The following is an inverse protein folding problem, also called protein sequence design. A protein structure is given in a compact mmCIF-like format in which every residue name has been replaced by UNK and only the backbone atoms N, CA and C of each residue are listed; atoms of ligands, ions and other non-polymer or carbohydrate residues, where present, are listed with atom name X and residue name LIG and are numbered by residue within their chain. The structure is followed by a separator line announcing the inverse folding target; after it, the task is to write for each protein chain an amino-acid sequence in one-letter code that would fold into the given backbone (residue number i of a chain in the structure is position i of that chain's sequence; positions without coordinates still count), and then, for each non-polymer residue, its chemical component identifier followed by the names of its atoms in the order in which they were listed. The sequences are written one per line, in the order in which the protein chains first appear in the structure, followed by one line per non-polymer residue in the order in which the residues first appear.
data_IF_443866493864
#
_entry.id   IF_443866493864
#
_cell.length_a   1.000
_cell.length_b   1.000
_cell.length_c   1.000
_cell.angle_alpha   90.00
_cell.angle_beta   90.00
_cell.angle_gamma   90.00
#
_symmetry.space_group_name_H-M   'P 1'
#
loop_
_entity.id
_entity.type
_entity.pdbx_description
1 polymer ?
#
# COMPACT_ATOMS: atom_id res chain seq x y z
N UNK A 1 0.31 3.41 20.38
CA UNK A 1 -0.72 3.94 19.05
C UNK A 1 -0.43 4.86 17.94
N UNK A 2 -0.64 6.10 18.75
CA UNK A 2 0.05 7.58 18.19
C UNK A 2 1.62 7.12 17.52
N UNK A 3 2.29 6.49 18.07
CA UNK A 3 3.87 6.36 17.32
C UNK A 3 3.75 5.56 16.19
N UNK A 4 2.82 4.68 16.10
CA UNK A 4 2.67 4.02 14.89
C UNK A 4 1.97 4.61 13.73
N UNK A 5 1.36 5.44 13.97
CA UNK A 5 0.42 6.72 13.02
C UNK A 5 2.31 7.53 12.48
N UNK A 6 2.59 8.18 13.48
CA UNK A 6 3.72 8.74 13.26
C UNK A 6 4.77 8.19 12.46
N UNK A 7 4.96 6.82 12.41
CA UNK A 7 6.37 6.43 11.98
C UNK A 7 5.72 6.17 10.40
N UNK A 8 4.22 5.91 10.38
CA UNK A 8 3.55 5.64 8.87
C UNK A 8 3.94 6.85 8.03
N UNK A 9 3.38 7.87 8.80
CA UNK A 9 3.61 9.34 7.94
C UNK A 9 4.95 9.54 7.49
N UNK A 10 5.91 9.51 8.37
CA UNK A 10 7.28 9.97 8.16
C UNK A 10 7.64 8.74 6.75
N UNK A 11 7.37 7.31 7.13
CA UNK A 11 7.64 6.36 5.74
C UNK A 11 7.16 7.38 4.56
N UNK A 12 6.00 7.21 4.51
CA UNK A 12 5.42 7.99 3.35
C UNK A 12 6.00 9.88 2.78
N UNK A 13 5.87 10.25 3.95
CA UNK A 13 6.74 11.28 3.43
C UNK A 13 8.03 11.28 3.11
N UNK A 14 9.24 10.19 3.34
CA UNK A 14 10.36 9.89 2.91
C UNK A 14 10.43 9.21 1.54
N UNK A 15 8.99 8.17 1.59
CA UNK A 15 9.19 8.07 0.05
C UNK A 15 8.34 9.10 -0.91
N UNK A 16 7.71 9.87 -0.86
CA UNK A 16 6.93 11.28 -1.49
C UNK A 16 8.64 12.10 -1.75
N UNK A 17 8.76 12.05 -0.98
CA UNK A 17 10.06 13.20 -1.04
C UNK A 17 11.19 12.59 -1.54
N UNK A 18 11.41 11.42 -1.81
CA UNK A 18 13.09 10.60 -2.68
C UNK A 18 12.53 10.95 -3.96
N UNK A 19 14.21 10.35 -4.37
CA UNK A 19 14.27 11.00 -6.46
C UNK A 19 13.35 10.18 -6.56
N UNK A 20 12.58 10.57 -8.14
CA UNK A 20 11.86 9.52 -9.01
C UNK A 20 10.35 10.09 -9.15
N UNK A 21 9.74 9.69 -9.78
CA UNK A 21 8.25 9.83 -10.29
C UNK A 21 7.51 8.88 -8.80
N UNK A 22 5.58 9.63 -8.88
CA UNK A 22 4.67 8.73 -8.09
C UNK A 22 4.78 7.06 -8.13
N UNK A 23 5.26 6.72 -9.20
CA UNK A 23 5.29 5.04 -9.40
C UNK A 23 6.47 4.87 -8.00
N UNK A 24 7.73 5.18 -8.33
CA UNK A 24 8.70 4.94 -7.28
C UNK A 24 8.72 5.08 -5.77
N UNK A 25 7.71 6.16 -5.55
CA UNK A 25 7.25 6.46 -4.22
C UNK A 25 6.36 5.57 -3.97
N UNK A 26 5.73 4.93 -4.28
CA UNK A 26 4.15 3.97 -4.12
C UNK A 26 5.56 2.28 -4.15
N UNK A 27 6.87 1.85 -4.64
CA UNK A 27 6.93 0.76 -4.53
C UNK A 27 7.70 1.05 -3.22
N UNK A 28 8.29 2.02 -3.14
CA UNK A 28 9.26 2.49 -1.85
C UNK A 28 8.59 2.30 -0.44
N UNK A 29 7.03 2.67 -0.69
CA UNK A 29 5.83 2.59 0.21
C UNK A 29 5.22 0.80 0.95
N UNK A 30 5.11 0.59 -0.78
CA UNK A 30 5.02 -0.75 -0.85
C UNK A 30 5.99 -2.08 -0.22
N UNK A 31 7.60 -1.66 -0.47
CA UNK A 31 8.73 -2.29 -0.15
C UNK A 31 8.73 -2.71 1.83
N UNK A 32 8.39 -1.09 2.09
CA UNK A 32 8.65 -1.15 3.20
C UNK A 32 7.24 -2.09 4.20
N UNK A 33 6.04 -1.32 3.51
CA UNK A 33 4.78 -2.51 4.42
C UNK A 33 5.03 -3.98 4.16
N UNK A 34 5.87 -4.30 3.29
CA UNK A 34 6.18 -5.49 3.40
C UNK A 34 7.11 -6.33 3.56
N UNK A 35 8.48 -5.68 3.63
CA UNK A 35 9.53 -5.79 5.24
C UNK A 35 8.70 -5.84 6.32
N UNK A 36 7.93 -5.08 6.80
CA UNK A 36 7.10 -4.60 8.00
C UNK A 36 6.53 -6.23 8.30
N UNK A 37 5.12 -6.49 7.50
CA UNK A 37 4.67 -7.02 7.61
C UNK A 37 5.21 -8.41 7.69
N UNK A 38 6.41 -8.60 6.45
CA UNK A 38 6.94 -10.03 7.13
C UNK A 38 7.76 -10.71 8.24
N UNK A 39 7.69 -9.58 9.05
CA UNK A 39 8.28 -9.58 10.50
C UNK A 39 7.23 -10.14 11.29
N UNK A 40 6.09 -9.76 11.17
CA UNK A 40 4.97 -9.78 12.06
C UNK A 40 4.66 -10.74 12.45
N UNK A 41 4.16 -12.07 13.58
CA UNK A 41 3.77 -12.80 13.27
C UNK A 41 2.19 -12.33 13.46
N UNK A 42 1.38 -13.31 12.53
CA UNK A 42 0.29 -13.50 12.10
C UNK A 42 -1.10 -13.21 13.34
N UNK A 43 -0.70 -13.91 14.37
CA UNK A 43 -1.27 -13.77 15.87
C UNK A 43 -1.47 -12.30 16.11
N UNK A 44 -0.47 -11.78 16.46
CA UNK A 44 -0.07 -10.32 16.95
C UNK A 44 -1.57 -9.34 16.06
N UNK A 45 -2.08 -9.73 14.79
CA UNK A 45 -3.16 -8.61 14.29
C UNK A 45 -4.36 -9.22 15.56
N UNK A 46 -4.63 -10.82 14.95
CA UNK A 46 -5.77 -11.34 15.55
C UNK A 46 -5.71 -11.05 16.86
N UNK A 47 -4.66 -11.27 18.21
CA UNK A 47 -5.11 -11.27 19.33
C UNK A 47 -5.43 -9.71 19.43
N UNK A 48 -4.56 -8.30 18.79
CA UNK A 48 -5.08 -7.17 19.32
C UNK A 48 -6.14 -6.63 18.73
N UNK A 49 -7.01 -7.89 18.08
CA UNK A 49 -8.80 -7.67 17.58
C UNK A 49 -9.18 -7.91 18.29
N UNK A 50 -8.73 -9.21 18.91
CA UNK A 50 -9.88 -10.21 19.78
C UNK A 50 -9.85 -9.49 20.97
N UNK A 51 -8.91 -9.18 21.85
CA UNK A 51 -8.64 -8.90 23.51
C UNK A 51 -8.13 -7.37 23.36
N UNK A 52 -8.46 -6.19 22.19
CA UNK A 52 -8.30 -4.70 22.18
C UNK A 52 -9.31 -4.15 21.17
N UNK A 53 -10.78 -4.23 20.89
CA UNK A 53 -10.86 -3.89 19.92
C UNK A 53 -11.43 -2.91 19.42
N UNK A 54 -11.08 -1.89 20.78
CA UNK A 54 -11.61 -0.56 20.40
C UNK A 54 -10.15 0.06 19.76
N UNK A 55 -8.84 -0.14 20.36
CA UNK A 55 -7.42 0.03 20.39
C UNK A 55 -7.24 -0.24 18.80
N UNK A 56 -7.63 -1.59 18.69
CA UNK A 56 -7.87 -2.13 17.10
C UNK A 56 -8.55 -1.28 16.41
N UNK A 57 -9.50 -0.72 16.19
CA UNK A 57 -10.53 0.04 15.35
C UNK A 57 -10.02 1.38 15.27
N UNK A 58 -9.64 2.10 16.48
CA UNK A 58 -8.86 3.55 16.70
C UNK A 58 -7.71 3.22 15.76
N UNK A 59 -6.78 2.47 15.39
CA UNK A 59 -5.60 2.51 15.07
C UNK A 59 -5.62 2.41 13.69
N UNK A 60 -6.82 1.30 13.13
CA UNK A 60 -7.42 0.91 11.97
C UNK A 60 -7.81 2.53 11.11
N UNK A 61 -8.55 2.67 11.89
CA UNK A 61 -9.34 4.22 11.30
C UNK A 61 -8.48 5.35 11.17
N UNK A 62 -7.47 5.16 12.06
CA UNK A 62 -6.40 6.64 11.88
C UNK A 62 -5.04 6.17 10.72
N UNK A 63 -5.03 4.85 10.89
CA UNK A 63 -4.74 4.62 9.12
C UNK A 63 -4.66 4.36 8.13
N UNK A 64 -6.07 4.30 7.87
CA UNK A 64 -7.02 4.24 6.73
C UNK A 64 -7.18 5.77 6.14
N UNK A 65 -7.26 6.63 7.60
CA UNK A 65 -7.29 8.32 7.13
C UNK A 65 -5.85 8.58 6.27
N UNK A 66 -4.77 8.40 6.96
CA UNK A 66 -3.67 8.68 6.49
C UNK A 66 -3.27 7.99 4.91
N UNK A 67 -3.47 6.60 4.82
CA UNK A 67 -3.82 5.97 3.79
C UNK A 67 -3.96 7.13 2.72
N UNK A 68 -5.53 6.84 3.13
CA UNK A 68 -6.62 8.04 1.70
C UNK A 68 -5.73 8.96 1.91
N UNK A 69 -5.24 9.92 2.50
CA UNK A 69 -4.88 11.33 1.90
C UNK A 69 -3.60 11.15 1.07
N UNK A 70 -2.48 9.93 1.30
CA UNK A 70 -1.71 9.80 1.09
C UNK A 70 -1.36 9.41 -0.28
N UNK A 71 -2.49 7.98 -0.66
CA UNK A 71 -2.76 7.59 -2.25
C UNK A 71 -3.36 8.93 -3.09
N UNK A 72 -4.11 9.75 -2.18
CA UNK A 72 -4.58 10.70 -3.56
C UNK A 72 -3.92 11.85 -3.59
N UNK A 73 -3.00 12.17 -2.96
CA UNK A 73 -1.84 13.18 -3.19
C UNK A 73 -0.95 12.17 -4.05
N UNK A 74 -0.75 11.19 -3.70
CA UNK A 74 0.11 10.72 -4.58
C UNK A 74 -0.40 10.28 -6.09
N UNK A 75 -1.52 9.91 -6.37
CA UNK A 75 -2.55 10.02 -7.40
C UNK A 75 -2.49 10.98 -8.47
N UNK A 76 -2.46 12.36 -7.69
CA UNK A 76 -2.23 13.65 -8.14
C UNK A 76 -1.18 14.09 -8.92
N UNK A 77 -0.34 13.87 -8.08
CA UNK A 77 1.39 14.06 -8.46
C UNK A 77 1.50 13.34 -10.01
N UNK A 78 1.17 12.06 -9.66
CA UNK A 78 1.48 10.91 -11.04
C UNK A 78 0.74 11.22 -12.34
N UNK A 79 -0.81 12.13 -12.18
CA UNK A 79 -1.07 12.60 -12.77
C UNK A 79 -0.51 13.92 -13.73
N UNK A 80 0.25 14.50 -12.64
CA UNK A 80 1.12 15.89 -12.77
C UNK A 80 2.62 15.41 -14.04
N UNK A 81 2.88 14.18 -13.74
CA UNK A 81 4.07 13.78 -14.05
C UNK A 81 3.75 13.09 -15.07
N UNK A 82 2.39 12.52 -15.13
CA UNK A 82 2.10 11.72 -17.01
C UNK A 82 2.16 10.41 -16.71
N UNK A 83 2.45 9.85 -14.90
CA UNK A 83 2.59 8.21 -15.18
C UNK A 83 1.34 7.56 -14.57
N UNK A 84 0.17 8.74 -14.22
CA UNK A 84 -1.18 7.57 -13.91
C UNK A 84 -1.94 8.71 -14.89
N UNK A 85 -3.09 7.96 -15.27
CA UNK A 85 -4.18 8.33 -16.47
C UNK A 85 -5.10 10.13 -15.51
N UNK A 86 -5.02 10.39 -16.37
CA UNK A 86 -6.02 12.06 -16.50
C UNK A 86 -7.39 11.40 -15.76
N UNK A 87 -7.97 10.51 -16.32
CA UNK A 87 -9.25 10.68 -16.11
C UNK A 87 -9.74 9.83 -14.95
N UNK A 88 -8.60 9.44 -13.88
CA UNK A 88 -8.70 8.55 -12.66
C UNK A 88 -9.24 9.75 -12.13
N UNK A 89 -10.14 9.42 -11.07
CA UNK A 89 -10.36 10.31 -9.80
C UNK A 89 -10.07 9.95 -8.36
N UNK A 90 -8.87 10.68 -8.05
CA UNK A 90 -8.03 10.52 -6.76
C UNK A 90 -8.31 9.77 -5.79
N UNK A 91 -9.76 10.86 -5.39
CA UNK A 91 -10.44 10.07 -4.33
C UNK A 91 -11.41 9.01 -4.36
N UNK A 92 -11.44 8.58 -5.35
CA UNK A 92 -12.50 6.94 -5.39
C UNK A 92 -11.29 5.87 -5.80
N UNK A 93 -9.86 6.45 -6.15
CA UNK A 93 -8.98 5.06 -6.49
C UNK A 93 -8.25 5.22 -5.11
N UNK A 94 -8.01 6.00 -4.41
CA UNK A 94 -7.31 6.29 -2.97
C UNK A 94 -8.65 5.00 -2.26
N UNK A 95 -10.18 5.17 -2.41
CA UNK A 95 -10.82 4.50 -1.42
C UNK A 95 -11.11 3.08 -2.05
N UNK A 96 -10.68 2.76 -3.07
CA UNK A 96 -10.67 1.27 -3.40
C UNK A 96 -9.13 0.85 -3.06
N UNK A 97 -8.03 1.18 -2.77
CA UNK A 97 -6.74 0.96 -2.51
C UNK A 97 -7.00 0.49 -0.80
N UNK A 98 -7.77 1.60 -0.13
CA UNK A 98 -7.82 0.95 1.43
C UNK A 98 -8.99 0.23 1.33
N UNK A 99 -10.09 -0.08 0.63
CA UNK A 99 -10.94 -0.99 1.11
C UNK A 99 -10.17 -2.05 0.49
N UNK A 100 -9.38 -2.43 -0.41
CA UNK A 100 -8.99 -3.64 -0.74
C UNK A 100 -7.24 -3.97 0.64
N UNK A 101 -7.16 -3.07 1.05
CA UNK A 101 -6.34 -3.28 1.97
C UNK A 101 -7.38 -3.96 3.22
N UNK A 102 -8.33 -3.55 3.24
CA UNK A 102 -9.45 -4.19 4.79
C UNK A 102 -9.29 -5.59 3.57
N UNK A 103 -9.75 -5.79 2.87
CA UNK A 103 -10.25 -7.15 2.19
C UNK A 103 -8.71 -8.23 2.14
N UNK A 104 -7.69 -7.68 1.80
CA UNK A 104 -5.90 -8.00 2.42
C UNK A 104 -6.09 -8.69 3.82
N UNK A 105 -6.79 -8.05 4.95
CA UNK A 105 -6.67 -8.26 6.08
C UNK A 105 -7.76 -9.57 6.57
N UNK A 106 -9.35 -9.46 6.01
CA UNK A 106 -9.81 -10.73 6.13
C UNK A 106 -9.14 -11.46 5.70
N UNK A 107 -8.29 -11.67 4.27
CA UNK A 107 -8.17 -13.01 3.81
C UNK A 107 -7.09 -13.54 4.78
N UNK A 108 -6.19 -12.74 5.49
CA UNK A 108 -5.17 -12.88 6.28
C UNK A 108 -5.53 -14.16 7.50
N UNK A 109 -6.86 -13.73 7.99
CA UNK A 109 -7.55 -14.18 9.01
C UNK A 109 -8.14 -15.58 8.94
N UNK A 110 -8.69 -15.90 6.95
CA UNK A 110 -8.89 -16.79 6.83
C UNK A 110 -7.94 -18.04 6.70
N UNK A 111 -8.24 -19.25 7.61
CA UNK A 111 -7.47 -20.49 7.66
C UNK A 111 -7.15 -20.86 6.61
N UNK A 112 -7.99 -20.87 5.47
CA UNK A 112 -7.90 -21.62 4.06
C UNK A 112 -7.50 -21.19 3.54
N UNK A 113 -6.56 -20.11 3.39
CA UNK A 113 -5.37 -18.68 2.46
C UNK A 113 -4.45 -18.83 2.90
N UNK A 114 -3.20 -19.94 2.11
CA UNK A 114 -1.58 -19.97 2.99
C UNK A 114 -0.98 -19.27 2.04
N UNK A 115 -1.77 -18.14 1.46
CA UNK A 115 -1.14 -16.75 1.12
C UNK A 115 0.00 -15.85 2.34
N UNK A 116 1.05 -15.56 2.27
CA UNK A 116 1.68 -14.79 3.18
C UNK A 116 0.94 -13.54 3.31
N UNK A 117 -0.02 -13.02 4.32
CA UNK A 117 -0.33 -11.62 4.45
C UNK A 117 0.74 -10.51 3.83
N UNK A 118 2.17 -10.71 3.70
CA UNK A 118 2.89 -9.71 3.04
C UNK A 118 2.75 -9.98 1.57
N UNK A 119 2.79 -11.27 0.92
CA UNK A 119 2.65 -11.15 -0.78
C UNK A 119 1.19 -10.25 -1.28
N UNK A 120 0.13 -10.77 -0.01
CA UNK A 120 -1.03 -10.27 -0.62
C UNK A 120 -1.49 -8.94 -0.49
N UNK A 121 -0.42 -7.93 0.61
CA UNK A 121 -0.43 -6.60 0.54
C UNK A 121 0.75 -5.97 -0.77
N UNK A 122 1.59 -6.79 -1.28
CA UNK A 122 2.36 -6.67 -2.20
C UNK A 122 1.45 -6.60 -3.74
N UNK A 123 0.81 -8.26 -3.63
CA UNK A 123 -0.54 -8.26 -4.99
C UNK A 123 -1.20 -7.29 -4.93
N UNK A 124 -2.24 -6.18 -3.86
CA UNK A 124 -2.76 -5.47 -3.80
C UNK A 124 -2.11 -4.02 -4.25
N UNK A 125 -1.02 -3.81 -3.86
CA UNK A 125 -0.24 -2.54 -4.38
C UNK A 125 -0.01 -2.84 -5.73
N UNK A 126 0.41 -3.65 -6.19
CA UNK A 126 1.13 -3.92 -7.84
C UNK A 126 -0.50 -3.91 -8.70
N UNK A 127 -1.41 -4.40 -8.27
CA UNK A 127 -2.93 -4.72 -8.77
C UNK A 127 -3.15 -2.89 -9.19
N UNK A 128 -3.65 -2.03 -7.55
CA UNK A 128 -3.62 -0.79 -7.56
C UNK A 128 -2.79 0.26 -8.70
N UNK A 129 -1.06 0.23 -8.99
CA UNK A 129 -0.80 0.97 -9.34
C UNK A 129 -0.69 0.76 -10.89
N UNK A 130 -0.68 -0.70 -11.33
CA UNK A 130 -1.41 -1.68 -12.60
C UNK A 130 -2.98 -0.65 -13.11
N UNK A 131 -3.71 -0.42 -12.04
CA UNK A 131 -5.24 -0.44 -12.46
C UNK A 131 -5.27 1.40 -13.09
N UNK A 132 -4.36 2.26 -12.24
CA UNK A 132 -4.29 3.21 -12.49
C UNK A 132 -3.62 4.05 -13.51
N UNK A 133 -2.02 3.46 -13.82
CA UNK A 133 -0.78 3.40 -14.53
C UNK A 133 -1.68 4.52 -15.98
N UNK A 134 -0.91 5.17 -16.23
CA UNK A 134 -0.70 5.65 -17.68
C UNK A 134 -0.21 4.33 -18.76
N UNK A 135 -0.23 4.66 -20.11
CA UNK A 135 0.89 3.14 -20.93
C UNK A 135 1.98 4.13 -20.60
N UNK A 136 2.38 5.03 -20.36
CA UNK A 136 4.38 5.35 -20.22
C UNK A 136 4.19 5.32 -18.37
N UNK A 137 3.44 5.25 -18.15
CA UNK A 137 3.51 4.67 -16.45
C UNK A 137 3.42 3.08 -16.06
N UNK A 138 2.83 1.94 -16.90
CA UNK A 138 3.09 1.17 -17.15
C UNK A 138 4.00 0.42 -17.43
N UNK A 139 4.62 0.68 -18.92
CA UNK A 139 6.00 0.13 -19.63
C UNK A 139 7.28 0.86 -18.14
N UNK A 140 6.98 2.22 -17.11
CA UNK A 140 8.13 2.62 -16.20
C UNK A 140 7.58 1.55 -14.60
N UNK A 141 6.57 1.20 -14.98
CA UNK A 141 6.66 -0.03 -13.72
C UNK A 141 7.43 -1.26 -14.13
N UNK A 142 7.01 -1.92 -15.44
CA UNK A 142 7.70 -2.93 -15.48
C UNK A 142 9.00 -2.80 -15.68
N UNK A 143 9.69 -1.77 -16.11
CA UNK A 143 10.69 -1.69 -16.13
C UNK A 143 11.63 -1.57 -14.90
N UNK A 144 11.00 -1.47 -13.59
CA UNK A 144 11.28 -1.13 -12.67
C UNK A 144 11.06 -2.51 -11.52
N UNK A 145 10.00 -3.09 -12.05
CA UNK A 145 9.71 -4.73 -11.49
C UNK A 145 10.93 -5.53 -12.39
N UNK A 146 10.99 -5.80 -13.39
CA UNK A 146 12.28 -6.45 -14.10
C UNK A 146 13.56 -6.13 -13.59
N UNK A 147 13.94 -4.92 -13.21
CA UNK A 147 15.56 -4.74 -12.35
C UNK A 147 15.17 -5.07 -10.76
N UNK A 148 14.02 -5.18 -10.29
CA UNK A 148 14.00 -4.90 -8.91
C UNK A 148 13.75 -6.70 -8.53
N UNK A 149 12.90 -6.83 -9.55
CA UNK A 149 12.34 -8.59 -8.62
C UNK A 149 13.01 -8.93 -10.30
N UNK A 150 14.15 -10.50 -10.06
CA UNK A 150 14.51 -11.07 -10.92
C UNK A 150 13.47 -12.19 -10.56
N UNK A 151 12.41 -12.84 -11.45
CA UNK A 151 11.57 -13.60 -11.72
C UNK A 151 12.12 -15.01 -10.73
N UNK A 152 11.84 -15.30 -9.73
CA UNK A 152 11.96 -16.64 -9.19
C UNK A 152 11.10 -17.61 -9.64
N UNK A 153 12.06 -18.24 -10.76
CA UNK A 153 11.57 -19.36 -11.34
C UNK A 153 10.98 -20.18 -10.13
#
# INVERSE_FOLDING_TARGET
MEQHCLELESIITEASSAEGNAIDSELRIMKHVHQVVSQMHPSILYDLQKYHPIAFSNLINSRDAILLGAVESNIKRGQDEGVYRQEVDPGVAAQFLVSISSTVREMAQDTSNHKPIAQLYLQSALYHIHAISSPMGLDYLQNKLAADFHPVS
#
